data_IF_337333525816
#
_entry.id   IF_337333525816
#
_cell.length_a   1.000
_cell.length_b   1.000
_cell.length_c   1.000
_cell.angle_alpha   90.00
_cell.angle_beta   90.00
_cell.angle_gamma   90.00
#
_symmetry.space_group_name_H-M   'P 1'
#
loop_
_entity.id
_entity.type
_entity.pdbx_description
1 polymer ?
#
# COMPACT_ATOMS: atom_id res chain seq x y z
N UNK A 1 17.68 3.22 15.83
CA UNK A 1 17.35 3.00 15.04
C UNK A 1 18.21 3.89 13.80
N UNK A 2 18.83 2.83 13.11
CA UNK A 2 20.06 4.10 11.76
C UNK A 2 18.75 5.24 11.30
N UNK A 3 19.85 6.26 11.04
CA UNK A 3 19.57 7.61 10.94
C UNK A 3 19.44 7.26 9.22
N UNK A 4 19.91 6.34 8.26
CA UNK A 4 19.65 6.16 7.33
C UNK A 4 17.81 5.75 6.89
N UNK A 5 17.28 4.91 8.07
CA UNK A 5 16.21 4.44 7.90
C UNK A 5 15.30 5.50 8.25
N UNK A 6 15.67 5.99 9.30
CA UNK A 6 14.88 7.62 9.94
C UNK A 6 14.62 8.46 8.35
N UNK A 7 15.71 8.71 8.37
CA UNK A 7 15.66 9.53 6.65
C UNK A 7 14.95 9.19 5.47
N UNK A 8 14.47 8.01 5.70
CA UNK A 8 13.91 7.20 4.48
C UNK A 8 11.88 7.38 5.07
N UNK A 9 12.19 7.43 6.38
CA UNK A 9 10.83 7.65 6.80
C UNK A 9 10.19 9.22 6.57
N UNK A 10 10.74 10.13 6.92
CA UNK A 10 10.85 11.51 6.81
C UNK A 10 10.84 11.99 5.41
N UNK A 11 11.16 11.08 4.35
CA UNK A 11 11.48 11.52 2.92
C UNK A 11 9.56 10.82 2.83
N UNK A 12 9.23 9.73 2.99
CA UNK A 12 7.86 9.21 2.63
C UNK A 12 7.10 10.50 3.16
N UNK A 13 6.73 10.91 4.01
CA UNK A 13 5.47 12.22 4.65
C UNK A 13 5.34 12.86 3.64
N UNK A 14 3.52 12.73 3.54
CA UNK A 14 3.11 12.85 2.72
C UNK A 14 3.17 12.78 1.18
N UNK A 15 4.40 12.12 0.86
CA UNK A 15 4.26 11.23 -0.60
C UNK A 15 3.10 9.94 -0.77
N UNK A 16 2.50 9.84 -2.10
CA UNK A 16 1.71 8.67 -1.84
C UNK A 16 2.29 7.48 -2.53
N UNK A 17 1.99 6.77 -1.88
CA UNK A 17 3.06 5.50 -2.00
C UNK A 17 1.82 4.12 -2.09
N UNK A 18 1.86 3.65 -2.78
CA UNK A 18 1.11 2.20 -3.44
C UNK A 18 1.87 0.74 -3.37
N UNK A 19 1.30 -0.13 -2.65
CA UNK A 19 1.82 -1.27 -2.53
C UNK A 19 0.80 -2.43 -3.96
N UNK A 20 1.57 -3.04 -4.37
CA UNK A 20 0.69 -4.11 -5.56
C UNK A 20 1.18 -5.16 -5.21
N UNK A 21 -0.09 -6.00 -4.68
CA UNK A 21 -0.08 -6.93 -3.66
C UNK A 21 -0.71 -6.43 -2.60
N UNK A 22 -2.05 -7.54 -2.29
CA UNK A 22 -2.51 -7.30 -1.05
C UNK A 22 -2.37 -8.36 0.00
N UNK A 23 -0.89 -8.87 0.11
CA UNK A 23 -0.98 -9.93 0.81
C UNK A 23 -0.32 -9.92 2.78
N UNK A 24 0.14 -10.54 3.09
CA UNK A 24 0.68 -10.72 4.69
C UNK A 24 2.04 -10.54 4.47
N UNK A 25 2.38 -10.36 3.37
CA UNK A 25 3.84 -9.27 3.69
C UNK A 25 3.99 -7.68 3.84
N UNK A 26 2.69 -7.74 2.69
CA UNK A 26 2.72 -6.11 2.61
C UNK A 26 1.59 -5.53 3.81
N UNK A 27 0.85 -6.06 4.14
CA UNK A 27 -0.01 -5.55 4.82
C UNK A 27 0.30 -4.93 6.39
N UNK A 28 1.76 -5.41 6.73
CA UNK A 28 2.48 -4.59 7.71
C UNK A 28 3.14 -3.36 7.41
N UNK A 29 3.51 -3.61 6.04
CA UNK A 29 4.65 -2.20 5.31
C UNK A 29 3.11 -1.22 5.14
N UNK A 30 1.96 -1.67 4.82
CA UNK A 30 0.95 -0.72 4.88
C UNK A 30 0.73 -0.06 5.98
N UNK A 31 1.01 -0.18 6.97
CA UNK A 31 0.49 0.04 8.11
C UNK A 31 1.51 0.89 8.77
N UNK A 32 3.15 0.59 8.87
CA UNK A 32 4.45 1.46 9.16
C UNK A 32 4.09 2.50 8.41
N UNK A 33 3.71 2.40 6.91
CA UNK A 33 3.87 3.91 5.85
C UNK A 33 2.97 4.39 6.17
N UNK A 34 1.78 4.34 6.50
CA UNK A 34 0.53 4.87 7.46
C UNK A 34 1.29 5.68 8.58
N UNK A 35 1.98 5.37 9.85
CA UNK A 35 1.81 6.17 10.74
C UNK A 35 3.45 6.52 10.53
N UNK A 36 4.07 6.45 9.33
CA UNK A 36 5.20 7.32 9.07
C UNK A 36 4.59 9.04 8.25
N UNK A 37 3.35 8.54 7.80
CA UNK A 37 2.68 10.01 7.71
C UNK A 37 2.27 9.96 5.71
N UNK A 38 2.30 8.20 5.12
CA UNK A 38 2.48 8.68 3.81
C UNK A 38 1.15 8.31 3.71
N UNK A 39 0.71 8.84 2.20
CA UNK A 39 -0.56 8.38 1.64
C UNK A 39 -0.69 7.27 0.83
N UNK A 40 -0.99 6.04 1.66
CA UNK A 40 -0.94 4.74 1.26
C UNK A 40 -1.99 4.02 0.35
N UNK A 41 -2.00 3.46 -0.50
CA UNK A 41 -2.94 3.06 -1.82
C UNK A 41 -2.74 1.53 -1.93
N UNK A 42 -3.67 0.38 -2.16
CA UNK A 42 -3.30 -0.75 -2.25
C UNK A 42 -4.04 -1.05 -3.65
N UNK A 43 -2.78 -2.10 -4.03
CA UNK A 43 -3.94 -2.77 -5.65
C UNK A 43 -3.65 -4.64 -5.29
N UNK A 44 -4.25 -4.60 -6.18
CA UNK A 44 -4.32 -6.32 -6.23
C UNK A 44 -5.82 -6.66 -7.20
N UNK A 45 -4.92 -7.34 -7.99
CA UNK A 45 -5.84 -8.33 -9.12
C UNK A 45 -6.90 -9.20 -8.95
N UNK A 46 -7.62 -9.61 -7.24
CA UNK A 46 -8.81 -9.74 -6.56
C UNK A 46 -9.58 -8.69 -6.74
N UNK A 47 -10.87 -9.23 -6.62
CA UNK A 47 -12.02 -8.25 -6.12
C UNK A 47 -12.01 -8.02 -4.76
N UNK A 48 -13.23 -6.98 -4.68
CA UNK A 48 -13.37 -6.58 -3.33
C UNK A 48 -13.80 -7.48 -2.54
N UNK A 49 -14.75 -8.67 -3.19
CA UNK A 49 -15.34 -9.76 -2.58
C UNK A 49 -14.38 -10.57 -2.13
N UNK A 50 -13.12 -10.96 -2.92
CA UNK A 50 -12.46 -11.89 -2.69
C UNK A 50 -11.31 -11.32 -1.28
N UNK A 51 -11.23 -10.00 -1.11
CA UNK A 51 -10.47 -9.59 -0.52
C UNK A 51 -11.01 -9.81 0.96
N UNK A 52 -12.99 -9.79 1.32
CA UNK A 52 -13.12 -9.97 1.96
C UNK A 52 -12.67 -9.20 3.72
N UNK A 53 -12.59 -9.20 4.72
CA UNK A 53 -12.57 -8.66 5.72
C UNK A 53 -10.82 -8.19 5.57
N UNK A 54 -10.24 -8.22 5.01
CA UNK A 54 -9.10 -8.09 4.80
C UNK A 54 -9.19 -6.25 3.93
N UNK A 55 -10.29 -6.03 3.14
CA UNK A 55 -10.90 -4.96 2.17
C UNK A 55 -11.05 -4.26 3.33
N UNK A 56 -12.01 -4.53 4.43
CA UNK A 56 -12.81 -3.93 5.00
C UNK A 56 -11.79 -3.02 5.86
N UNK A 57 -11.10 -3.71 6.11
CA UNK A 57 -9.93 -3.21 7.48
C UNK A 57 -9.40 -2.05 6.51
N UNK A 58 -8.70 -2.14 5.40
CA UNK A 58 -8.22 -1.43 4.44
C UNK A 58 -8.40 -0.34 4.37
N UNK A 59 -9.80 -0.31 3.96
CA UNK A 59 -10.92 1.04 3.88
C UNK A 59 -11.09 2.02 4.97
N UNK A 60 -10.96 1.08 6.16
CA UNK A 60 -11.29 1.58 7.48
C UNK A 60 -10.06 2.21 7.85
N UNK A 61 -8.95 1.99 7.72
CA UNK A 61 -7.67 2.58 8.11
C UNK A 61 -7.42 3.53 6.79
N UNK A 62 -8.25 4.38 5.77
CA UNK A 62 -8.20 4.93 5.16
C UNK A 62 -7.50 4.76 3.26
N UNK A 63 -6.89 3.30 3.49
CA UNK A 63 -6.20 3.37 2.13
C UNK A 63 -7.30 3.46 0.68
N UNK A 64 -6.72 3.87 0.16
CA UNK A 64 -7.49 3.64 -1.63
C UNK A 64 -7.15 2.20 -1.53
N UNK A 65 -7.95 1.34 -2.46
CA UNK A 65 -8.12 0.00 -2.93
C UNK A 65 -8.07 0.35 -4.51
N UNK A 66 -7.66 -0.09 -5.39
CA UNK A 66 -7.69 -0.58 -6.65
C UNK A 66 -7.65 -1.94 -7.13
N UNK A 67 -8.80 -2.24 -7.62
CA UNK A 67 -8.65 -3.43 -7.79
C UNK A 67 -9.53 -4.15 -8.96
N UNK A 68 -9.07 -5.40 -9.12
CA UNK A 68 -9.24 -6.39 -10.39
C UNK A 68 -8.37 -6.22 -11.40
N UNK A 69 -8.97 -6.56 -12.44
CA UNK A 69 -7.98 -6.38 -13.55
C UNK A 69 -7.53 -5.79 -14.16
N UNK A 70 -8.18 -4.00 -14.43
CA UNK A 70 -7.11 -2.84 -14.06
C UNK A 70 -6.44 -2.54 -13.29
N UNK A 71 -6.12 -3.20 -12.04
CA UNK A 71 -5.31 -2.90 -11.01
C UNK A 71 -3.94 -2.13 -11.19
N UNK A 72 -3.27 -1.93 -12.39
CA UNK A 72 -2.70 -1.38 -12.44
C UNK A 72 -2.53 0.10 -13.40
N UNK A 73 -4.01 0.21 -13.54
CA UNK A 73 -4.03 1.07 -14.45
C UNK A 73 -3.71 2.83 -13.62
N UNK A 74 -3.18 3.36 -14.32
CA UNK A 74 -3.04 4.98 -13.22
C UNK A 74 -1.79 4.84 -12.48
N UNK A 75 -0.77 4.44 -12.29
CA UNK A 75 0.09 4.69 -11.57
C UNK A 75 1.19 5.47 -11.58
N UNK A 76 0.90 6.41 -10.45
CA UNK A 76 0.75 8.02 -10.87
C UNK A 76 1.62 8.20 -9.51
N UNK A 77 1.50 7.24 -8.77
CA UNK A 77 2.23 7.38 -7.17
C UNK A 77 3.30 7.60 -7.19
N UNK A 78 4.35 8.59 -5.96
CA UNK A 78 5.67 8.47 -6.27
C UNK A 78 6.47 7.44 -5.61
N UNK A 79 6.12 6.42 -4.92
CA UNK A 79 6.54 5.29 -4.48
C UNK A 79 5.99 4.10 -4.97
N UNK A 80 6.05 2.93 -5.23
CA UNK A 80 5.63 1.80 -5.96
C UNK A 80 6.40 0.80 -5.38
N UNK A 81 5.72 -0.45 -4.17
CA UNK A 81 5.62 -1.68 -4.25
C UNK A 81 5.24 -2.70 -4.68
N UNK A 82 6.12 -3.54 -5.32
CA UNK A 82 5.68 -5.06 -6.24
C UNK A 82 6.01 -6.00 -5.39
N UNK A 83 4.77 -6.84 -5.31
CA UNK A 83 5.41 -8.12 -4.21
C UNK A 83 6.19 -8.91 -5.18
N UNK A 84 7.29 -9.89 -4.84
CA UNK A 84 7.64 -10.97 -5.88
C UNK A 84 6.44 -12.06 -5.93
N UNK A 85 6.64 -12.61 -7.10
CA UNK A 85 5.40 -13.60 -7.40
C UNK A 85 4.24 -13.40 -7.95
N UNK A 86 3.88 -11.90 -7.88
CA UNK A 86 2.67 -11.36 -8.54
C UNK A 86 2.38 -11.94 -10.01
#
# INVERSE_FOLDING_TARGET
MDSRVEAFFDSVKGKRVTFCGIGGSNLPLISLFQEKGAVVSARDRRTREALGKTGDDLEARGVALHLGEAYLQNLDEDIIFRTPGM
#
